data_IF_690286410655
#
_entry.id   IF_690286410655
#
_cell.length_a   1.000
_cell.length_b   1.000
_cell.length_c   1.000
_cell.angle_alpha   90.00
_cell.angle_beta   90.00
_cell.angle_gamma   90.00
#
_symmetry.space_group_name_H-M   'P 1'
#
loop_
_entity.id
_entity.type
_entity.pdbx_description
1 polymer ?
#
# COMPACT_ATOMS: atom_id res chain seq x y z
N UNK A 1 11.48 -29.84 -5.69
CA UNK A 1 11.25 -28.55 -4.76
C UNK A 1 10.71 -27.84 -5.35
N UNK A 2 9.85 -27.31 -4.32
CA UNK A 2 8.35 -26.11 -5.50
C UNK A 2 7.84 -25.55 -4.16
N UNK A 3 7.89 -24.31 -4.29
CA UNK A 3 7.60 -23.35 -3.69
C UNK A 3 7.26 -22.13 -4.55
N UNK A 4 5.97 -21.99 -4.88
CA UNK A 4 5.26 -20.88 -5.25
C UNK A 4 5.04 -20.05 -5.97
N UNK A 5 5.18 -20.05 -6.84
CA UNK A 5 5.26 -18.50 -8.02
C UNK A 5 3.86 -18.13 -7.71
N UNK A 6 3.67 -17.06 -7.01
CA UNK A 6 2.41 -15.83 -6.86
C UNK A 6 2.29 -15.50 -7.78
N UNK A 7 2.14 -15.85 -9.08
CA UNK A 7 1.26 -15.41 -10.25
C UNK A 7 -0.32 -14.66 -9.40
N UNK A 8 -0.55 -13.58 -9.25
CA UNK A 8 -1.62 -13.00 -9.09
C UNK A 8 -1.61 -11.77 -9.93
N UNK A 9 -2.81 -11.35 -10.62
CA UNK A 9 -3.46 -10.33 -10.76
C UNK A 9 -2.68 -8.90 -11.44
N UNK A 10 -2.70 -8.78 -13.14
CA UNK A 10 -3.51 -8.26 -13.97
C UNK A 10 -3.11 -6.45 -13.32
N UNK A 11 -1.70 -6.65 -14.50
CA UNK A 11 -1.78 -4.96 -14.65
C UNK A 11 -3.04 -4.45 -15.20
N UNK A 12 -4.47 -3.88 -14.71
CA UNK A 12 -4.78 -2.71 -14.73
C UNK A 12 -4.26 -1.49 -15.25
N UNK A 13 -3.99 -1.30 -16.33
CA UNK A 13 -2.43 -0.55 -16.86
C UNK A 13 -3.31 1.45 -17.39
N UNK A 14 -4.06 1.56 -16.42
CA UNK A 14 -4.94 2.80 -16.54
C UNK A 14 -5.24 3.90 -15.10
N UNK A 15 -4.41 3.79 -14.30
CA UNK A 15 -4.79 4.21 -13.09
C UNK A 15 -3.49 5.29 -13.09
N UNK A 16 -3.45 6.45 -13.13
CA UNK A 16 -2.86 7.72 -13.21
C UNK A 16 -1.61 7.44 -12.16
N UNK A 17 -0.45 6.86 -11.99
CA UNK A 17 0.76 6.63 -10.81
C UNK A 17 1.04 7.63 -10.42
N UNK A 18 0.12 8.52 -9.46
CA UNK A 18 0.14 7.77 -8.20
C UNK A 18 1.44 8.84 -7.27
N UNK A 19 0.96 9.86 -6.87
CA UNK A 19 2.43 10.88 -6.45
C UNK A 19 2.73 10.37 -5.09
N UNK A 20 2.08 9.44 -4.03
CA UNK A 20 2.38 9.11 -3.04
C UNK A 20 3.67 7.78 -3.27
N UNK A 21 3.36 6.97 -4.54
CA UNK A 21 4.45 5.98 -5.04
C UNK A 21 5.53 6.26 -5.56
N UNK A 22 5.56 7.37 -6.22
CA UNK A 22 6.89 8.34 -6.56
C UNK A 22 7.76 8.66 -5.26
N UNK A 23 6.98 9.69 -4.39
CA UNK A 23 7.45 10.21 -3.07
C UNK A 23 8.33 8.82 -2.34
N UNK A 24 7.77 7.76 -2.39
CA UNK A 24 8.64 6.91 -1.04
C UNK A 24 9.38 5.77 -2.00
N UNK A 25 9.44 5.70 -2.96
CA UNK A 25 10.28 4.62 -3.76
C UNK A 25 11.95 4.63 -4.37
N UNK A 26 12.41 6.45 -4.11
CA UNK A 26 13.27 6.74 -4.13
C UNK A 26 14.39 6.43 -3.21
N UNK A 27 14.68 4.59 -3.33
CA UNK A 27 15.77 4.78 -1.81
C UNK A 27 16.60 3.01 -2.49
N UNK A 28 17.62 2.69 -2.36
CA UNK A 28 18.18 1.57 -2.49
C UNK A 28 17.90 0.77 -1.57
N UNK A 29 16.87 0.45 -0.86
CA UNK A 29 16.60 -1.02 -0.05
C UNK A 29 15.57 -2.13 -0.69
N UNK A 30 16.56 -3.21 -1.45
CA UNK A 30 15.75 -4.38 -1.88
C UNK A 30 14.70 -4.93 -0.74
N UNK A 31 14.60 -5.15 0.25
CA UNK A 31 13.84 -5.71 0.73
C UNK A 31 12.73 -4.70 1.30
N UNK A 32 12.86 -3.38 1.01
CA UNK A 32 11.60 -2.55 1.38
C UNK A 32 10.83 -2.02 -0.02
N UNK A 33 11.78 -2.57 -1.16
CA UNK A 33 11.14 -2.90 -2.57
C UNK A 33 10.23 -3.76 -2.18
N UNK A 34 10.59 -5.10 -2.19
CA UNK A 34 9.32 -6.25 -1.72
C UNK A 34 8.28 -5.80 -1.44
N UNK A 35 8.99 -5.50 -0.16
CA UNK A 35 7.62 -4.81 0.80
C UNK A 35 6.41 -3.92 -0.11
N UNK A 36 7.46 -3.17 -0.94
CA UNK A 36 6.08 -1.60 -1.17
C UNK A 36 6.04 -2.83 -2.53
N UNK A 37 6.41 -3.85 -3.17
CA UNK A 37 5.64 -4.14 -4.32
C UNK A 37 4.59 -5.13 -4.26
N UNK A 38 4.56 -6.10 -2.38
CA UNK A 38 3.41 -6.81 -1.93
C UNK A 38 2.35 -5.98 -1.77
N UNK A 39 2.40 -4.80 -1.31
CA UNK A 39 1.86 -3.78 -0.99
C UNK A 39 0.57 -3.42 -1.70
N UNK A 40 1.26 -2.77 -3.18
CA UNK A 40 0.79 -2.24 -4.15
C UNK A 40 -0.28 -3.14 -4.92
N UNK A 41 0.36 -4.41 -4.59
CA UNK A 41 -0.50 -5.43 -5.32
C UNK A 41 -1.72 -6.14 -4.65
N UNK A 42 -1.71 -5.55 -3.23
CA UNK A 42 -2.59 -6.16 -2.32
C UNK A 42 -3.27 -5.09 -0.93
N UNK A 43 -3.60 -3.97 -1.53
CA UNK A 43 -3.48 -2.66 -0.80
C UNK A 43 -4.67 -2.94 -0.26
N UNK A 44 -5.84 -3.13 -0.77
CA UNK A 44 -7.12 -3.44 -0.36
C UNK A 44 -6.96 -4.49 0.52
N UNK A 45 -6.29 -5.30 0.94
CA UNK A 45 -6.74 -6.07 1.61
C UNK A 45 -5.98 -6.00 3.14
N UNK A 46 -6.06 -6.58 4.19
CA UNK A 46 -5.49 -6.70 5.12
C UNK A 46 -4.09 -6.87 5.37
N UNK A 47 -2.80 -6.58 4.73
CA UNK A 47 -1.50 -6.91 5.04
C UNK A 47 -1.04 -7.31 6.45
N UNK A 48 -0.72 -8.55 6.74
CA UNK A 48 0.28 -8.38 8.31
C UNK A 48 1.31 -8.08 8.33
N UNK A 49 2.21 -7.53 8.88
CA UNK A 49 3.41 -7.12 8.91
C UNK A 49 4.58 -8.21 8.62
N UNK A 50 4.25 -9.50 9.43
CA UNK A 50 4.40 -11.11 8.87
C UNK A 50 4.77 -11.33 7.59
N UNK A 51 3.81 -11.16 7.38
CA UNK A 51 3.45 -11.18 5.25
C UNK A 51 5.02 -10.81 4.68
N UNK A 52 4.82 -9.27 4.79
CA UNK A 52 5.48 -8.38 4.07
C UNK A 52 7.30 -8.76 4.82
N UNK A 53 7.08 -8.86 5.85
CA UNK A 53 8.75 -8.95 6.59
C UNK A 53 8.63 -10.89 5.96
N UNK A 54 8.29 -11.40 6.16
CA UNK A 54 8.42 -12.98 5.20
C UNK A 54 9.47 -12.87 3.58
N UNK A 55 8.62 -11.59 3.07
CA UNK A 55 8.51 -11.79 1.49
C UNK A 55 9.81 -11.01 1.28
N UNK A 56 10.21 -10.11 2.06
CA UNK A 56 11.44 -9.52 2.93
C UNK A 56 12.63 -10.02 2.54
N UNK A 57 12.19 -11.56 3.31
CA UNK A 57 13.64 -11.76 4.14
C UNK A 57 13.94 -11.34 5.33
N UNK A 58 13.40 -10.56 6.07
CA UNK A 58 13.76 -9.91 7.21
C UNK A 58 12.96 -10.51 8.52
N UNK A 59 13.08 -9.58 9.56
CA UNK A 59 12.20 -9.84 10.55
C UNK A 59 11.26 -8.46 10.76
N UNK A 60 10.09 -8.71 11.13
CA UNK A 60 9.21 -7.90 11.45
C UNK A 60 9.91 -5.96 11.84
N UNK A 61 10.47 -6.75 12.76
CA UNK A 61 11.22 -5.31 13.81
C UNK A 61 12.28 -4.32 12.57
N UNK A 62 12.90 -5.71 11.70
CA UNK A 62 13.96 -5.29 10.90
C UNK A 62 13.46 -4.65 9.84
N UNK A 63 12.50 -5.42 9.43
CA UNK A 63 11.84 -4.42 8.03
C UNK A 63 11.15 -3.08 8.18
N UNK A 64 10.30 -2.71 9.77
CA UNK A 64 9.96 -1.76 10.17
C UNK A 64 11.05 -0.77 9.75
N UNK A 65 11.92 -1.29 10.76
CA UNK A 65 12.93 -0.36 10.93
C UNK A 65 13.69 0.39 9.34
N UNK A 66 14.15 -0.58 8.66
CA UNK A 66 14.19 -0.35 6.92
C UNK A 66 13.35 0.49 6.19
N UNK A 67 11.93 0.27 6.28
CA UNK A 67 11.17 0.89 5.58
C UNK A 67 11.17 2.25 6.14
N UNK A 68 11.04 2.36 6.83
CA UNK A 68 10.84 3.60 8.04
C UNK A 68 12.05 4.48 7.38
N UNK A 69 13.53 4.08 7.57
CA UNK A 69 14.79 4.38 7.66
C UNK A 69 14.28 4.78 5.72
N UNK A 70 14.17 4.60 4.87
CA UNK A 70 14.35 3.99 3.30
C UNK A 70 13.22 4.96 2.89
N UNK A 71 11.76 5.49 3.40
CA UNK A 71 10.07 6.16 3.02
C UNK A 71 10.28 7.09 3.70
N UNK A 72 10.68 7.10 4.96
CA UNK A 72 10.03 7.98 6.07
C UNK A 72 9.02 7.77 6.91
N UNK A 73 8.07 6.79 6.42
CA UNK A 73 6.92 5.84 7.03
C UNK A 73 6.90 4.49 7.66
N UNK A 74 5.75 4.54 8.20
CA UNK A 74 5.73 2.88 8.77
C UNK A 74 5.16 2.03 6.96
N UNK A 75 5.50 0.64 6.61
CA UNK A 75 4.68 -0.13 6.03
C UNK A 75 3.08 -0.30 6.32
N UNK A 76 2.53 0.03 7.49
CA UNK A 76 0.95 0.66 7.48
C UNK A 76 0.95 1.57 6.70
N UNK A 77 1.58 2.47 6.96
CA UNK A 77 1.36 4.05 6.87
C UNK A 77 1.32 4.05 5.38
N UNK A 78 2.05 3.69 4.90
CA UNK A 78 2.57 3.40 3.32
C UNK A 78 1.48 2.91 2.63
N UNK A 79 0.49 1.55 3.31
CA UNK A 79 -0.68 1.23 2.79
C UNK A 79 -1.85 2.56 2.77
N UNK A 80 -1.74 2.89 3.70
CA UNK A 80 -2.83 3.61 4.15
C UNK A 80 -2.97 5.41 3.14
N UNK A 81 -1.63 5.57 2.89
CA UNK A 81 -1.38 6.63 2.41
C UNK A 81 -1.83 6.21 0.54
N UNK A 82 -1.46 5.05 -0.09
CA UNK A 82 -2.20 3.89 -1.52
C UNK A 82 -3.18 4.33 -1.40
N UNK A 83 -3.84 3.78 -0.20
CA UNK A 83 -5.85 3.45 -0.42
C UNK A 83 -6.29 4.41 -0.50
N UNK A 84 -5.70 5.86 0.12
CA UNK A 84 -6.12 7.83 0.43
C UNK A 84 -6.34 8.30 -0.78
N UNK A 85 -5.21 7.67 -2.15
CA UNK A 85 -4.83 8.39 -3.27
C UNK A 85 -5.88 7.71 -3.94
N UNK A 86 -5.85 6.35 -4.03
CA UNK A 86 -7.02 5.37 -4.70
C UNK A 86 -8.35 6.21 -4.74
N UNK A 87 -8.73 6.59 -3.52
CA UNK A 87 -10.34 6.74 -3.04
C UNK A 87 -10.40 8.20 -3.10
N UNK A 88 -9.33 9.24 -3.28
CA UNK A 88 -9.15 10.30 -3.88
C UNK A 88 -9.52 10.80 -5.59
N UNK A 89 -8.72 9.34 -6.00
CA UNK A 89 -9.07 9.56 -7.48
C UNK A 89 -10.41 8.56 -8.31
N UNK A 90 -11.23 7.76 -6.96
CA UNK A 90 -12.43 7.40 -7.14
C UNK A 90 -13.19 8.17 -7.23
N UNK A 91 -13.42 9.39 -6.01
CA UNK A 91 -14.18 10.14 -5.89
C UNK A 91 -14.18 11.38 -6.95
N UNK A 92 -12.80 11.90 -7.32
CA UNK A 92 -12.94 12.79 -8.59
C UNK A 92 -13.67 12.66 -9.61
N UNK A 93 -13.50 10.88 -9.99
CA UNK A 93 -14.24 10.37 -11.31
C UNK A 93 -16.06 10.09 -10.57
N UNK A 94 -16.23 10.92 -9.87
CA UNK A 94 -17.64 10.54 -9.47
C UNK A 94 -17.70 9.92 -8.36
N UNK A 95 -17.31 8.84 -7.64
CA UNK A 95 -17.70 7.94 -7.00
C UNK A 95 -17.96 8.43 -5.50
N UNK A 96 -19.12 8.08 -5.02
CA UNK A 96 -19.55 8.32 -3.16
C UNK A 96 -18.17 7.86 -2.65
N UNK A 97 -18.37 8.80 -1.36
CA UNK A 97 -17.23 8.27 -0.58
C UNK A 97 -17.37 7.10 0.37
N UNK A 98 -18.34 6.58 0.64
CA UNK A 98 -18.73 5.10 1.05
C UNK A 98 -18.75 4.21 -0.04
N UNK A 99 -18.74 4.24 -1.36
CA UNK A 99 -18.42 3.47 -2.35
C UNK A 99 -16.67 3.75 -2.31
N UNK A 100 -16.33 4.72 -2.50
CA UNK A 100 -14.92 4.77 -2.94
C UNK A 100 -14.09 3.84 -1.09
N UNK A 101 -14.88 4.76 -0.09
CA UNK A 101 -13.71 3.73 1.11
C UNK A 101 -13.78 1.96 0.69
N UNK A 102 -15.15 1.50 0.59
CA UNK A 102 -15.30 0.01 0.27
C UNK A 102 -13.94 -0.41 -1.28
N UNK A 103 -14.17 0.03 -2.01
CA UNK A 103 -13.70 0.03 -3.47
C UNK A 103 -11.52 -0.19 -2.74
N UNK A 104 -11.38 0.32 -2.09
CA UNK A 104 -9.63 0.78 -1.80
C UNK A 104 -10.02 -0.60 -0.09
N UNK A 105 -10.81 -1.04 0.00
CA UNK A 105 -10.65 -1.41 1.23
C UNK A 105 -10.84 -1.64 2.55
N UNK A 106 -11.55 -0.58 2.70
CA UNK A 106 -12.02 0.38 4.26
C UNK A 106 -13.22 -0.40 4.52
N UNK A 107 -13.58 -0.57 5.53
CA UNK A 107 -15.04 -1.34 5.78
C UNK A 107 -16.23 0.07 5.63
N UNK A 108 -16.07 1.54 6.34
CA UNK A 108 -16.90 2.52 5.88
C UNK A 108 -15.50 3.86 5.44
N UNK A 109 -16.66 4.72 4.95
CA UNK A 109 -16.15 6.04 4.99
C UNK A 109 -15.83 6.55 6.14
N UNK A 110 -15.88 6.42 7.05
CA UNK A 110 -15.20 7.35 8.80
C UNK A 110 -13.71 6.69 8.45
N UNK A 111 -12.96 5.88 8.12
CA UNK A 111 -11.56 5.76 8.02
C UNK A 111 -10.98 6.59 7.34
N UNK A 112 -11.64 6.63 5.88
CA UNK A 112 -11.27 7.73 4.80
C UNK A 112 -11.23 8.61 5.37
N UNK A 113 -12.13 9.31 5.83
CA UNK A 113 -12.28 10.38 6.24
C UNK A 113 -11.26 11.06 7.26
N UNK A 114 -10.88 9.79 8.54
CA UNK A 114 -10.12 9.96 9.28
C UNK A 114 -8.38 9.96 8.63
N UNK A 115 -8.47 9.60 7.63
CA UNK A 115 -7.09 9.75 7.07
C UNK A 115 -6.95 10.77 6.14
N UNK A 116 -8.04 11.69 5.16
CA UNK A 116 -8.31 13.13 4.87
C UNK A 116 -8.21 13.88 5.81
N UNK A 117 -7.92 13.84 7.34
CA UNK A 117 -8.15 15.04 7.70
C UNK A 117 -6.21 15.07 8.93
N UNK A 118 -5.91 13.99 8.40
CA UNK A 118 -4.50 14.37 8.69
C UNK A 118 -4.13 15.20 8.27
N UNK A 119 -2.85 15.96 9.03
CA UNK A 119 -2.10 16.79 8.39
C UNK A 119 -0.31 16.38 7.84
#
# INVERSE_FOLDING_TARGET
>A
VARAMVVYARRNGDQPQAGAMLRHRSHLSDPVHRAQDLIEAGYTRPLPLRRLAAAAGVSERTLTRRFTAATGITPLRYQQELRLEHAEQLIAQGATADAAARAVGFTDARMLRRLRARP
#
